data_IF_347082627773
#
_entry.id   IF_347082627773
#
_cell.length_a   1.000
_cell.length_b   1.000
_cell.length_c   1.000
_cell.angle_alpha   90.00
_cell.angle_beta   90.00
_cell.angle_gamma   90.00
#
_symmetry.space_group_name_H-M   'P 1'
#
loop_
_entity.id
_entity.type
_entity.pdbx_description
1 polymer ?
#
# COMPACT_ATOMS: atom_id res chain seq x y z
N UNK A 1 -20.18 -1.36 -18.32
CA UNK A 1 -20.06 -1.39 -19.90
C UNK A 1 -18.24 -1.14 -20.01
N UNK A 2 -17.96 -2.21 -20.85
CA UNK A 2 -16.88 -3.15 -21.08
C UNK A 2 -15.69 -2.51 -21.64
N UNK A 3 -15.04 -2.51 -20.25
CA UNK A 3 -13.35 -2.67 -20.84
C UNK A 3 -12.72 -3.67 -22.51
N UNK A 4 -13.06 -2.95 -23.20
CA UNK A 4 -12.76 -3.26 -24.67
C UNK A 4 -10.52 -2.88 -24.62
N UNK A 5 -10.13 -4.50 -23.90
CA UNK A 5 -8.79 -4.29 -24.15
C UNK A 5 -8.71 -4.12 -25.85
N UNK A 6 -8.31 -2.84 -26.01
CA UNK A 6 -7.83 -2.80 -27.53
C UNK A 6 -6.80 -3.35 -27.96
N UNK A 7 -6.10 -4.31 -28.97
CA UNK A 7 -5.55 -4.84 -29.44
C UNK A 7 -4.15 -3.91 -29.59
N UNK A 8 -3.05 -4.92 -28.70
CA UNK A 8 -1.37 -4.39 -28.96
C UNK A 8 -1.26 -4.13 -30.47
N UNK A 9 -1.06 -3.20 -31.12
CA UNK A 9 -0.28 -2.86 -32.50
C UNK A 9 1.19 -2.83 -32.11
N UNK A 10 1.46 -4.09 -32.61
CA UNK A 10 2.72 -4.55 -32.77
C UNK A 10 3.64 -4.06 -33.09
N UNK A 11 4.12 -3.27 -32.01
CA UNK A 11 5.31 -2.00 -32.30
C UNK A 11 6.48 -2.86 -32.93
N UNK A 12 6.96 -3.19 -33.88
CA UNK A 12 8.77 -3.86 -34.33
C UNK A 12 9.43 -3.19 -33.49
N UNK A 13 9.87 -3.95 -32.51
CA UNK A 13 10.94 -3.31 -31.77
C UNK A 13 12.14 -3.83 -32.61
N UNK A 14 13.30 -3.32 -32.88
CA UNK A 14 14.81 -3.26 -33.50
C UNK A 14 15.48 -4.10 -32.45
N UNK A 15 15.05 -5.89 -32.83
CA UNK A 15 16.64 -6.73 -32.62
C UNK A 15 17.58 -5.93 -32.37
N UNK A 16 18.06 -6.05 -32.10
CA UNK A 16 19.80 -5.36 -32.29
C UNK A 16 20.76 -6.76 -32.56
N UNK A 17 21.09 -6.49 -33.45
CA UNK A 17 21.58 -7.72 -34.39
C UNK A 17 22.87 -8.19 -33.77
N UNK A 18 22.93 -8.29 -32.38
CA UNK A 18 24.12 -8.66 -31.34
C UNK A 18 23.69 -10.32 -30.53
N UNK A 19 22.67 -10.35 -30.55
CA UNK A 19 22.35 -11.44 -29.74
C UNK A 19 22.31 -12.97 -30.35
N UNK A 20 23.34 -13.45 -31.26
CA UNK A 20 23.45 -14.50 -31.94
C UNK A 20 24.64 -15.34 -31.53
N UNK A 21 25.28 -15.10 -30.27
CA UNK A 21 26.22 -16.08 -29.49
C UNK A 21 26.28 -16.17 -27.99
N UNK A 22 24.94 -16.51 -27.09
CA UNK A 22 25.18 -16.91 -26.12
C UNK A 22 24.13 -18.01 -26.40
N UNK A 23 25.22 -19.32 -26.52
CA UNK A 23 24.82 -20.88 -26.72
C UNK A 23 24.42 -21.21 -25.15
N UNK A 24 22.79 -21.19 -25.08
CA UNK A 24 22.44 -22.30 -23.26
C UNK A 24 21.41 -21.80 -23.26
N UNK A 25 20.99 -22.62 -22.70
CA UNK A 25 19.12 -22.63 -22.30
C UNK A 25 19.25 -21.15 -21.29
N UNK A 26 20.21 -20.68 -20.45
CA UNK A 26 20.17 -19.93 -20.05
C UNK A 26 19.99 -18.78 -20.25
N UNK A 27 21.31 -18.31 -21.60
CA UNK A 27 21.32 -17.01 -22.11
C UNK A 27 19.98 -16.58 -23.19
N UNK A 28 18.94 -17.57 -23.64
CA UNK A 28 17.56 -17.40 -24.20
C UNK A 28 16.32 -16.99 -22.66
N UNK A 29 16.93 -17.92 -21.21
CA UNK A 29 15.98 -17.34 -20.41
C UNK A 29 16.07 -15.70 -20.34
N UNK A 30 17.80 -15.44 -20.28
CA UNK A 30 18.17 -14.04 -19.51
C UNK A 30 17.79 -12.98 -20.75
N UNK A 31 17.42 -13.55 -22.13
CA UNK A 31 17.73 -12.47 -23.17
C UNK A 31 15.89 -12.10 -22.88
N UNK A 32 14.86 -12.74 -22.72
CA UNK A 32 13.40 -12.63 -22.47
C UNK A 32 12.91 -11.74 -21.70
N UNK A 33 13.76 -12.22 -20.08
CA UNK A 33 13.27 -11.57 -19.10
C UNK A 33 13.87 -10.13 -19.46
N UNK A 34 14.92 -9.92 -20.25
CA UNK A 34 15.77 -8.24 -20.15
C UNK A 34 14.60 -7.87 -21.09
N UNK A 35 14.08 -8.09 -22.26
CA UNK A 35 13.04 -7.72 -23.14
C UNK A 35 11.82 -7.44 -22.46
N UNK A 36 11.03 -8.57 -21.58
CA UNK A 36 9.86 -8.31 -20.68
C UNK A 36 9.96 -7.40 -19.81
N UNK A 37 11.22 -7.32 -19.33
CA UNK A 37 11.66 -5.70 -18.89
C UNK A 37 11.25 -4.31 -19.28
N UNK A 38 11.82 -4.44 -20.29
CA UNK A 38 11.79 -3.57 -21.67
C UNK A 38 10.85 -2.95 -21.86
N UNK A 39 9.84 -4.08 -22.00
CA UNK A 39 8.30 -3.49 -22.25
C UNK A 39 7.51 -3.24 -21.10
N UNK A 40 7.70 -3.43 -20.00
CA UNK A 40 7.22 -3.12 -18.69
C UNK A 40 8.17 -1.68 -18.28
N UNK A 41 9.10 -1.57 -18.39
CA UNK A 41 9.46 -0.29 -18.46
C UNK A 41 8.93 1.18 -19.52
N UNK A 42 8.71 0.51 -20.52
CA UNK A 42 8.14 1.05 -21.72
C UNK A 42 6.29 1.68 -21.68
N UNK A 43 5.87 0.04 -21.09
CA UNK A 43 4.51 0.61 -20.57
C UNK A 43 4.32 1.67 -19.14
N UNK A 44 4.82 1.56 -18.68
CA UNK A 44 5.39 2.86 -17.38
C UNK A 44 5.36 4.18 -17.99
N UNK A 45 6.05 3.96 -18.62
CA UNK A 45 6.50 5.65 -19.31
C UNK A 45 5.00 6.06 -20.03
N UNK A 46 4.47 5.27 -20.55
CA UNK A 46 3.37 5.23 -21.71
C UNK A 46 2.20 5.80 -20.46
N UNK A 47 2.13 4.95 -19.10
CA UNK A 47 1.43 5.53 -18.38
C UNK A 47 1.21 7.03 -17.60
N UNK A 48 2.38 7.51 -16.98
CA UNK A 48 2.83 8.79 -16.85
C UNK A 48 2.40 9.49 -17.32
N UNK A 49 2.72 9.38 -18.95
CA UNK A 49 2.90 10.60 -19.79
C UNK A 49 1.22 11.05 -20.00
N UNK A 50 -0.37 10.48 -19.53
CA UNK A 50 -1.87 10.61 -19.84
C UNK A 50 -2.04 11.88 -19.15
N UNK A 51 -2.11 13.07 -19.86
CA UNK A 51 -2.85 13.74 -19.24
C UNK A 51 -4.16 13.82 -18.95
N UNK A 52 -4.85 14.00 -17.92
CA UNK A 52 -6.39 14.16 -18.17
C UNK A 52 -6.54 15.34 -19.09
N UNK A 53 -7.66 15.66 -19.78
CA UNK A 53 -7.84 17.10 -20.45
C UNK A 53 -8.20 17.64 -19.55
N UNK A 54 -8.29 18.90 -19.91
CA UNK A 54 -8.87 19.94 -18.45
C UNK A 54 -10.06 20.06 -18.65
N UNK A 55 -10.72 20.27 -17.27
CA UNK A 55 -12.36 20.35 -17.13
C UNK A 55 -12.55 21.84 -17.82
N UNK A 56 -13.61 22.14 -19.19
CA UNK A 56 -14.05 23.41 -19.29
C UNK A 56 -14.80 23.86 -18.47
N UNK A 57 -14.53 24.65 -17.07
CA UNK A 57 -15.40 25.06 -16.26
C UNK A 57 -16.18 26.51 -17.13
N UNK A 58 -16.07 26.81 -17.75
CA UNK A 58 -16.89 28.06 -18.44
C UNK A 58 -17.92 27.78 -19.14
N UNK A 59 -18.13 26.36 -19.89
CA UNK A 59 -18.46 25.51 -20.60
C UNK A 59 -19.59 24.73 -19.75
N UNK A 60 -19.70 24.78 -18.45
CA UNK A 60 -20.16 24.22 -17.38
C UNK A 60 -21.29 25.49 -16.94
N UNK A 61 -20.98 26.41 -16.89
CA UNK A 61 -21.81 27.40 -16.25
C UNK A 61 -22.38 28.20 -17.12
N UNK A 62 -22.00 27.87 -18.93
CA UNK A 62 -22.68 28.85 -19.57
C UNK A 62 -24.15 27.65 -19.84
N UNK A 63 -23.57 26.53 -19.73
CA UNK A 63 -24.80 25.14 -19.94
C UNK A 63 -25.68 25.72 -18.25
N UNK A 64 -25.41 25.56 -17.88
CA UNK A 64 -26.28 25.99 -16.54
C UNK A 64 -27.49 27.47 -16.74
N UNK A 65 -26.41 28.22 -17.23
CA UNK A 65 -27.32 29.41 -18.01
C UNK A 65 -28.44 29.59 -18.66
N UNK A 66 -28.14 28.45 -19.76
CA UNK A 66 -28.46 27.69 -21.05
C UNK A 66 -30.06 27.23 -20.67
N UNK A 67 -29.72 26.02 -19.76
CA UNK A 67 -30.52 25.35 -18.87
C UNK A 67 -31.34 26.17 -18.24
N UNK A 68 -30.83 27.03 -16.64
CA UNK A 68 -32.07 27.81 -16.28
C UNK A 68 -33.06 28.64 -17.42
N UNK A 69 -32.52 29.28 -18.20
CA UNK A 69 -32.93 30.17 -19.14
C UNK A 69 -34.10 29.39 -20.07
N UNK A 70 -33.81 28.16 -20.45
CA UNK A 70 -34.61 27.64 -21.63
C UNK A 70 -36.38 27.32 -21.50
N UNK A 71 -36.37 27.16 -20.25
CA UNK A 71 -37.91 27.11 -20.09
C UNK A 71 -38.56 28.75 -19.42
N UNK A 72 -38.08 29.71 -19.45
CA UNK A 72 -37.94 30.86 -18.55
C UNK A 72 -39.02 31.56 -19.36
N UNK A 73 -40.29 31.95 -18.36
CA UNK A 73 -41.31 32.97 -19.21
C UNK A 73 -41.23 34.23 -19.64
N UNK A 74 -39.72 34.34 -19.23
CA UNK A 74 -39.22 36.31 -19.78
C UNK A 74 -38.29 36.24 -20.30
N UNK A 75 -37.69 35.02 -20.87
CA UNK A 75 -36.36 34.55 -22.01
C UNK A 75 -36.98 35.73 -23.04
N UNK A 76 -37.50 36.07 -23.45
CA UNK A 76 -37.72 36.82 -25.04
C UNK A 76 -37.17 38.05 -24.77
N UNK A 77 -37.81 38.42 -23.30
CA UNK A 77 -37.56 39.63 -22.73
C UNK A 77 -36.34 40.12 -21.75
N UNK A 78 -36.01 39.24 -21.31
CA UNK A 78 -35.04 39.51 -20.70
C UNK A 78 -33.48 40.15 -21.35
N UNK A 79 -32.95 40.63 -21.03
CA UNK A 79 -31.81 41.58 -21.22
C UNK A 79 -30.38 40.97 -21.04
N UNK A 80 -30.47 40.30 -19.95
CA UNK A 80 -29.47 39.88 -18.74
C UNK A 80 -29.33 38.07 -18.86
N UNK A 81 -29.74 37.98 -20.11
CA UNK A 81 -29.48 36.08 -20.22
C UNK A 81 -28.02 36.22 -21.02
N UNK A 82 -27.54 36.99 -21.88
CA UNK A 82 -25.96 36.75 -22.10
C UNK A 82 -25.46 37.21 -21.28
N UNK A 83 -25.34 37.96 -20.26
CA UNK A 83 -24.44 38.25 -19.14
C UNK A 83 -24.24 36.60 -18.49
N UNK A 84 -25.61 36.48 -18.34
CA UNK A 84 -25.63 34.98 -17.39
C UNK A 84 -24.99 34.01 -17.57
N UNK A 85 -24.73 33.90 -18.82
CA UNK A 85 -24.20 32.55 -19.93
C UNK A 85 -22.59 33.39 -20.04
N UNK A 86 -22.04 34.32 -19.51
CA UNK A 86 -20.89 34.89 -19.49
C UNK A 86 -20.78 35.04 -18.18
N UNK A 87 -20.83 34.30 -16.89
CA UNK A 87 -20.55 34.81 -15.72
C UNK A 87 -19.39 33.70 -15.86
N UNK A 88 -17.66 34.32 -14.99
CA UNK A 88 -16.73 33.60 -14.51
C UNK A 88 -16.76 32.44 -14.19
N UNK A 89 -16.11 30.89 -14.29
CA UNK A 89 -16.42 30.04 -13.78
C UNK A 89 -15.89 30.01 -12.12
N UNK A 90 -15.07 30.81 -11.78
CA UNK A 90 -15.12 30.91 -10.33
C UNK A 90 -15.74 30.94 -9.55
N UNK A 91 -17.23 31.60 -9.94
CA UNK A 91 -18.41 31.36 -9.14
C UNK A 91 -18.83 30.16 -8.91
N UNK A 92 -17.98 28.62 -9.19
CA UNK A 92 -18.54 27.01 -8.96
C UNK A 92 -17.55 26.88 -7.97
N UNK A 93 -16.52 27.76 -7.34
CA UNK A 93 -15.51 27.24 -6.14
C UNK A 93 -15.91 27.91 -5.04
N UNK A 94 -17.28 29.17 -4.92
CA UNK A 94 -18.07 29.27 -4.04
C UNK A 94 -18.17 28.53 -3.04
N UNK A 95 -17.91 28.59 -1.73
CA UNK A 95 -18.36 27.23 -0.81
C UNK A 95 -20.09 27.62 -0.60
N UNK A 96 -20.74 28.64 -0.61
CA UNK A 96 -22.12 29.01 -0.88
C UNK A 96 -22.77 29.97 -1.81
N UNK A 97 -23.20 29.54 -3.00
CA UNK A 97 -23.81 30.54 -3.60
C UNK A 97 -25.05 30.94 -3.38
N UNK A 98 -25.00 32.17 -2.95
CA UNK A 98 -26.31 32.88 -2.69
C UNK A 98 -27.00 34.28 -4.18
N UNK A 99 -28.68 34.20 -3.89
CA UNK A 99 -28.71 34.85 -5.31
C UNK A 99 -27.96 36.49 -5.21
N UNK A 100 -27.30 36.79 -3.90
CA UNK A 100 -26.50 38.44 -3.98
C UNK A 100 -25.27 38.40 -4.85
N UNK A 101 -24.84 36.88 -4.98
CA UNK A 101 -23.74 36.95 -5.66
C UNK A 101 -23.79 36.93 -7.04
N UNK A 102 -24.90 36.45 -7.69
CA UNK A 102 -25.22 36.48 -9.36
C UNK A 102 -24.90 37.82 -9.69
N UNK A 103 -24.42 38.02 -10.93
CA UNK A 103 -23.69 39.06 -11.65
C UNK A 103 -25.10 39.99 -11.74
N UNK A 104 -26.16 39.68 -12.58
CA UNK A 104 -27.15 40.05 -12.77
C UNK A 104 -28.61 40.21 -12.13
N UNK A 105 -29.39 40.90 -12.58
CA UNK A 105 -30.55 40.58 -11.71
C UNK A 105 -31.88 40.30 -12.08
N UNK A 106 -31.68 38.94 -12.02
CA UNK A 106 -32.66 37.85 -12.94
C UNK A 106 -33.91 37.34 -12.10
N UNK A 107 -34.46 37.71 -12.77
CA UNK A 107 -36.13 37.94 -12.00
C UNK A 107 -36.60 36.45 -11.51
N UNK A 108 -36.06 35.38 -11.89
CA UNK A 108 -35.84 33.86 -11.12
C UNK A 108 -35.11 33.27 -10.77
N UNK A 109 -34.15 34.30 -9.50
CA UNK A 109 -32.55 33.75 -9.65
C UNK A 109 -32.26 32.38 -8.85
N UNK A 110 -33.16 31.86 -8.15
CA UNK A 110 -33.33 30.34 -7.66
C UNK A 110 -33.56 29.28 -8.40
N UNK A 111 -33.91 29.78 -9.80
CA UNK A 111 -33.38 28.50 -10.64
C UNK A 111 -31.67 28.58 -11.00
N UNK A 112 -31.39 29.85 -11.71
CA UNK A 112 -29.99 30.18 -11.57
C UNK A 112 -29.32 29.40 -10.92
N UNK A 113 -29.56 29.75 -9.39
CA UNK A 113 -29.16 28.96 -8.93
C UNK A 113 -28.82 27.46 -8.46
N UNK A 114 -29.95 26.81 -8.57
CA UNK A 114 -30.36 25.39 -8.32
C UNK A 114 -29.38 24.56 -9.53
N UNK A 115 -29.33 25.51 -10.84
CA UNK A 115 -28.55 24.80 -11.99
C UNK A 115 -26.93 25.00 -11.85
N UNK A 116 -26.45 25.87 -11.24
CA UNK A 116 -24.99 26.16 -10.41
C UNK A 116 -25.10 25.66 -9.44
N UNK A 117 -25.61 24.98 -8.23
CA UNK A 117 -25.60 24.13 -8.01
C UNK A 117 -25.55 22.89 -8.21
N UNK A 118 -26.50 22.11 -9.07
CA UNK A 118 -26.20 21.30 -9.60
C UNK A 118 -24.48 20.79 -10.39
N UNK A 119 -23.68 21.77 -11.15
CA UNK A 119 -22.66 22.40 -11.92
C UNK A 119 -21.76 21.71 -10.80
N UNK A 120 -21.89 22.39 -9.60
CA UNK A 120 -20.75 22.66 -8.28
C UNK A 120 -20.70 20.20 -8.32
N UNK A 121 -21.91 20.30 -7.95
CA UNK A 121 -21.72 18.45 -7.75
C UNK A 121 -20.97 18.13 -8.86
N UNK A 122 -21.46 18.46 -10.02
CA UNK A 122 -21.02 18.03 -10.99
C UNK A 122 -19.53 17.87 -11.11
N UNK A 123 -18.88 19.29 -11.09
CA UNK A 123 -17.44 19.41 -10.96
C UNK A 123 -16.85 18.83 -9.72
N UNK A 124 -17.64 18.57 -8.71
CA UNK A 124 -17.09 18.16 -7.74
C UNK A 124 -16.72 16.43 -7.54
N UNK A 125 -17.60 15.56 -8.28
CA UNK A 125 -17.75 14.31 -8.91
C UNK A 125 -16.49 14.10 -9.53
N UNK A 126 -16.42 14.81 -11.32
CA UNK A 126 -15.47 14.58 -12.02
C UNK A 126 -13.86 15.00 -11.88
N UNK A 127 -13.79 16.17 -10.23
CA UNK A 127 -13.13 16.18 -9.78
C UNK A 127 -12.66 14.69 -8.89
N UNK A 128 -13.32 14.66 -7.75
CA UNK A 128 -13.07 13.25 -7.60
C UNK A 128 -13.01 11.90 -8.46
N UNK A 129 -13.36 11.85 -9.67
CA UNK A 129 -13.19 10.46 -10.47
C UNK A 129 -11.84 10.90 -11.10
N UNK A 130 -11.34 12.22 -11.26
CA UNK A 130 -9.84 12.14 -11.88
C UNK A 130 -8.99 11.96 -10.88
N UNK A 131 -8.85 12.29 -9.71
CA UNK A 131 -7.94 12.05 -8.72
C UNK A 131 -7.91 10.78 -8.01
N UNK A 132 -8.94 9.79 -8.30
CA UNK A 132 -9.13 8.64 -7.84
C UNK A 132 -8.23 7.81 -9.29
N UNK A 133 -8.63 8.37 -10.48
CA UNK A 133 -7.71 7.66 -11.74
C UNK A 133 -6.97 8.01 -11.56
N UNK A 134 -6.09 9.50 -11.03
CA UNK A 134 -4.71 9.51 -10.97
C UNK A 134 -3.72 8.70 -9.80
N UNK A 135 -4.66 8.35 -8.78
CA UNK A 135 -4.16 7.32 -8.08
C UNK A 135 -4.33 5.85 -8.44
N UNK A 136 -4.97 5.36 -9.07
CA UNK A 136 -4.87 3.95 -9.94
C UNK A 136 -3.94 4.00 -10.74
N UNK A 137 -3.42 4.94 -11.07
CA UNK A 137 -2.50 5.23 -12.73
C UNK A 137 -1.13 5.44 -11.72
N UNK A 138 -1.18 5.64 -10.73
CA UNK A 138 0.08 5.58 -10.10
C UNK A 138 0.63 4.28 -9.69
N UNK A 139 -0.71 3.49 -8.90
CA UNK A 139 -0.38 2.64 -8.48
C UNK A 139 0.10 1.46 -9.58
N UNK A 140 -0.55 1.64 -10.67
CA UNK A 140 -0.06 0.51 -11.92
C UNK A 140 1.26 0.94 -12.31
N UNK A 141 1.63 2.43 -12.42
CA UNK A 141 3.19 2.52 -12.40
C UNK A 141 4.15 1.97 -11.47
N UNK A 142 3.93 2.08 -10.75
CA UNK A 142 4.55 1.10 -9.38
C UNK A 142 5.02 -0.26 -9.90
N UNK A 143 3.52 -0.67 -10.18
CA UNK A 143 3.35 -2.11 -9.82
C UNK A 143 4.46 -2.53 -11.32
N UNK A 144 3.97 -2.14 -12.81
CA UNK A 144 5.10 -1.99 -13.94
C UNK A 144 6.60 -1.66 -13.69
N UNK A 145 6.73 -0.87 -12.81
CA UNK A 145 8.24 -0.58 -12.29
C UNK A 145 8.92 -1.68 -11.51
N UNK A 146 8.45 -2.18 -10.39
CA UNK A 146 8.56 -3.30 -9.69
C UNK A 146 8.91 -4.30 -10.64
N UNK A 147 7.77 -4.77 -11.65
CA UNK A 147 7.90 -6.36 -12.51
C UNK A 147 8.99 -5.97 -13.21
N UNK A 148 9.13 -4.78 -13.54
CA UNK A 148 10.45 -4.72 -14.59
C UNK A 148 12.20 -4.90 -13.38
N UNK A 149 12.04 -4.28 -12.42
CA UNK A 149 13.24 -4.39 -11.76
C UNK A 149 13.37 -5.43 -11.44
N UNK A 150 12.27 -6.16 -10.60
CA UNK A 150 12.58 -7.92 -10.33
C UNK A 150 13.05 -8.95 -11.87
N UNK A 151 12.58 -8.47 -12.90
CA UNK A 151 12.55 -9.11 -13.93
C UNK A 151 14.04 -9.31 -14.41
N UNK A 152 14.82 -8.00 -14.28
CA UNK A 152 15.75 -7.77 -14.39
C UNK A 152 16.92 -8.18 -13.65
N UNK A 153 16.56 -8.54 -12.08
CA UNK A 153 17.51 -9.06 -11.33
C UNK A 153 17.52 -10.26 -11.09
N UNK A 154 16.49 -10.74 -11.90
CA UNK A 154 16.05 -12.38 -11.94
C UNK A 154 17.30 -12.72 -13.24
N UNK A 155 17.02 -11.69 -14.41
CA UNK A 155 17.87 -12.00 -15.19
C UNK A 155 19.45 -11.75 -14.91
N UNK A 156 19.84 -10.85 -14.17
CA UNK A 156 21.13 -10.47 -13.64
C UNK A 156 21.64 -12.43 -12.53
N UNK A 157 20.94 -12.53 -12.13
CA UNK A 157 21.05 -13.43 -11.43
C UNK A 157 21.24 -15.04 -11.85
N UNK A 158 20.44 -14.99 -12.95
CA UNK A 158 20.75 -16.53 -13.63
C UNK A 158 22.30 -16.65 -14.19
N UNK A 159 22.85 -15.37 -14.49
CA UNK A 159 24.40 -15.46 -14.94
C UNK A 159 25.36 -15.50 -13.39
N UNK A 160 24.54 -15.83 -12.12
CA UNK A 160 26.00 -15.96 -11.56
C UNK A 160 25.88 -17.51 -10.81
N UNK A 161 26.47 -17.76 -10.36
CA UNK A 161 26.54 -19.25 -9.74
C UNK A 161 26.11 -18.91 -8.26
N UNK A 162 25.16 -19.38 -7.63
CA UNK A 162 24.62 -19.95 -6.64
C UNK A 162 25.60 -20.07 -5.62
N UNK A 163 26.50 -19.17 -5.10
CA UNK A 163 27.69 -19.69 -4.16
C UNK A 163 26.15 -20.07 -3.03
N UNK A 164 27.37 -21.22 -2.20
CA UNK A 164 26.33 -22.20 -1.09
C UNK A 164 26.90 -20.71 -0.06
N UNK A 165 25.62 -20.35 0.79
CA UNK A 165 25.84 -19.44 1.93
C UNK A 165 25.48 -20.04 3.10
N UNK A 166 26.71 -20.13 3.53
CA UNK A 166 26.82 -20.72 4.82
C UNK A 166 26.06 -20.24 5.95
N UNK A 167 25.10 -20.80 7.03
CA UNK A 167 24.04 -19.76 7.55
C UNK A 167 24.84 -20.20 9.20
N UNK A 168 25.16 -19.42 9.79
CA UNK A 168 25.47 -19.24 11.05
C UNK A 168 24.32 -19.61 12.28
N UNK A 169 23.14 -19.64 11.81
CA UNK A 169 22.24 -19.01 12.69
C UNK A 169 20.86 -19.93 12.74
N UNK A 170 20.05 -20.51 13.47
CA UNK A 170 19.07 -20.97 13.28
C UNK A 170 17.81 -20.42 14.31
N UNK A 171 16.76 -20.24 13.23
CA UNK A 171 15.32 -19.19 13.47
C UNK A 171 14.52 -19.99 14.27
N UNK A 172 14.26 -19.52 15.80
CA UNK A 172 13.35 -19.73 16.49
C UNK A 172 12.37 -19.06 16.61
N UNK A 173 10.72 -19.20 16.19
CA UNK A 173 9.95 -18.63 16.06
C UNK A 173 8.59 -19.20 17.20
N UNK A 174 8.52 -18.51 17.88
CA UNK A 174 6.67 -18.58 19.14
C UNK A 174 6.06 -17.70 18.36
N UNK A 175 4.53 -18.08 18.65
CA UNK A 175 3.55 -17.41 18.18
C UNK A 175 2.63 -17.88 19.15
N UNK A 176 2.28 -16.34 19.83
CA UNK A 176 0.55 -16.58 21.21
C UNK A 176 -0.20 -15.66 20.65
N UNK A 177 -1.00 -16.13 21.09
CA UNK A 177 -2.61 -15.37 20.50
C UNK A 177 -3.48 -15.34 21.73
N UNK A 178 -4.32 -14.57 22.05
CA UNK A 178 -5.51 -14.50 22.98
C UNK A 178 -6.85 -15.65 22.76
N UNK A 179 -6.43 -15.91 21.10
CA UNK A 179 -8.14 -16.97 20.48
C UNK A 179 -7.20 -17.36 19.74
N UNK A 180 -8.27 -18.79 19.15
CA UNK A 180 -8.13 -19.65 18.14
C UNK A 180 -7.79 -18.96 16.93
N UNK A 181 -6.76 -19.57 15.97
CA UNK A 181 -6.06 -18.65 14.55
C UNK A 181 -7.99 -18.35 14.14
N UNK A 182 -8.73 -19.40 14.18
CA UNK A 182 -9.42 -19.17 13.08
C UNK A 182 -10.80 -17.90 13.14
N UNK A 183 -10.80 -17.65 14.57
CA UNK A 183 -11.51 -16.58 14.49
C UNK A 183 -10.85 -15.14 15.32
N UNK A 184 -9.16 -15.53 15.03
CA UNK A 184 -7.86 -14.19 15.17
C UNK A 184 -8.49 -13.52 14.04
N UNK A 185 -8.43 -12.15 13.68
CA UNK A 185 -8.01 -11.48 12.73
C UNK A 185 -6.60 -11.15 12.23
N UNK A 186 -5.61 -11.49 13.56
CA UNK A 186 -3.90 -11.35 13.06
C UNK A 186 -3.76 -12.69 12.17
N UNK A 187 -2.53 -12.62 11.50
CA UNK A 187 -2.25 -13.56 10.84
C UNK A 187 -1.08 -13.47 10.54
N UNK A 188 -0.14 -14.59 11.18
CA UNK A 188 1.19 -14.54 10.91
C UNK A 188 1.37 -15.47 10.36
N UNK A 189 3.05 -15.98 9.54
CA UNK A 189 3.50 -16.33 8.60
C UNK A 189 5.04 -16.03 8.67
N UNK A 190 5.81 -17.52 8.90
CA UNK A 190 7.28 -17.57 8.91
C UNK A 190 7.98 -18.00 7.77
N UNK A 191 8.59 -18.18 7.22
CA UNK A 191 9.63 -19.24 6.20
C UNK A 191 11.22 -18.64 5.56
N UNK A 192 11.86 -19.48 5.11
CA UNK A 192 13.12 -19.48 4.14
C UNK A 192 12.73 -19.01 3.48
N UNK A 193 13.42 -17.52 3.14
CA UNK A 193 13.88 -16.65 1.80
C UNK A 193 14.69 -17.23 0.82
N UNK A 194 15.16 -16.75 0.24
CA UNK A 194 16.43 -17.32 -1.08
C UNK A 194 17.58 -16.62 -0.63
N UNK A 195 18.56 -17.35 -0.48
CA UNK A 195 20.15 -16.87 -0.08
C UNK A 195 20.00 -17.48 1.66
N UNK A 196 20.44 -16.60 2.23
CA UNK A 196 20.62 -16.82 4.25
C UNK A 196 19.56 -15.98 4.75
N UNK A 197 18.20 -15.21 3.67
CA UNK A 197 16.84 -14.76 4.33
C UNK A 197 16.09 -15.84 5.04
N UNK A 198 15.53 -15.28 6.23
CA UNK A 198 14.39 -15.70 6.56
C UNK A 198 13.19 -14.21 7.15
N UNK A 199 12.06 -14.67 7.11
CA UNK A 199 10.95 -13.64 7.37
C UNK A 199 9.79 -14.26 8.02
N UNK A 200 9.55 -13.45 8.86
CA UNK A 200 8.69 -13.43 9.84
C UNK A 200 7.61 -11.81 9.58
N UNK A 201 6.42 -12.74 9.39
CA UNK A 201 5.20 -11.50 9.12
C UNK A 201 4.19 -11.48 10.34
N UNK A 202 4.03 -10.71 11.00
CA UNK A 202 2.68 -10.53 11.50
C UNK A 202 2.03 -9.46 11.04
N UNK A 203 0.52 -9.91 10.32
CA UNK A 203 -0.67 -8.90 9.08
C UNK A 203 -1.64 -8.76 10.72
N UNK A 204 -2.43 -7.83 10.81
CA UNK A 204 -3.37 -7.45 11.78
C UNK A 204 -4.55 -6.56 11.18
N UNK A 205 -5.31 -7.52 10.62
CA UNK A 205 -6.87 -7.57 9.79
C UNK A 205 -6.94 -5.93 10.16
N UNK A 206 -7.67 -5.26 10.00
CA UNK A 206 -8.33 -3.98 11.02
C UNK A 206 -10.32 -4.33 11.09
N UNK A 207 -10.35 -4.05 12.42
CA UNK A 207 -11.81 -4.43 12.70
C UNK A 207 -12.11 -5.47 13.30
N UNK A 208 -13.07 -5.97 13.18
CA UNK A 208 -13.32 -7.46 13.72
C UNK A 208 -14.10 -8.40 13.02
N UNK A 209 -14.07 -9.97 13.47
CA UNK A 209 -14.46 -11.00 12.59
C UNK A 209 -14.28 -11.08 10.96
N UNK A 210 -14.89 -11.96 10.69
CA UNK A 210 -14.68 -12.57 9.07
C UNK A 210 -13.70 -11.61 8.32
N UNK A 211 -14.58 -10.30 8.24
CA UNK A 211 -13.77 -9.09 7.40
C UNK A 211 -12.02 -8.87 7.82
N UNK A 212 -12.37 -8.60 8.64
CA UNK A 212 -10.62 -8.97 9.54
C UNK A 212 -9.52 -9.60 8.87
N UNK A 213 -10.49 -10.89 9.75
CA UNK A 213 -9.35 -12.61 9.20
C UNK A 213 -9.19 -12.33 7.03
N UNK A 214 -10.30 -12.30 6.71
CA UNK A 214 -9.59 -12.40 5.03
C UNK A 214 -9.03 -11.14 5.06
N UNK A 215 -8.84 -10.12 5.45
CA UNK A 215 -7.86 -9.36 4.98
C UNK A 215 -5.88 -9.67 5.36
N UNK A 216 -6.33 -9.84 6.68
CA UNK A 216 -4.68 -9.90 7.28
C UNK A 216 -4.39 -11.43 6.21
N UNK A 217 -5.07 -12.59 6.46
CA UNK A 217 -5.23 -13.62 5.44
C UNK A 217 -4.69 -13.30 4.04
N UNK A 218 -5.29 -12.37 3.29
CA UNK A 218 -4.70 -12.09 1.81
C UNK A 218 -3.30 -11.24 1.96
N UNK A 219 -3.16 -10.74 3.15
CA UNK A 219 -2.25 -10.19 3.29
C UNK A 219 -1.15 -10.83 3.36
N UNK A 220 -0.81 -11.66 4.51
CA UNK A 220 0.15 -12.92 4.36
C UNK A 220 0.46 -13.92 3.16
N UNK A 221 -0.86 -14.14 2.34
CA UNK A 221 -0.57 -14.82 1.50
C UNK A 221 0.19 -14.18 0.18
N UNK A 222 -0.37 -12.90 -0.20
CA UNK A 222 0.63 -11.97 -0.99
C UNK A 222 1.87 -11.78 -0.41
N UNK A 223 2.42 -11.16 0.36
CA UNK A 223 3.94 -10.91 0.94
C UNK A 223 4.92 -12.70 1.03
N UNK A 224 3.60 -13.41 1.90
CA UNK A 224 4.64 -14.54 1.73
C UNK A 224 4.85 -15.08 0.39
N UNK A 225 4.14 -15.13 -0.92
CA UNK A 225 4.47 -15.40 -2.39
C UNK A 225 4.97 -14.75 -2.66
N UNK A 226 5.40 -13.00 -2.92
CA UNK A 226 6.37 -12.39 -3.37
C UNK A 226 7.62 -12.85 -2.28
N UNK A 227 7.52 -12.58 -1.39
CA UNK A 227 9.00 -12.37 -0.79
C UNK A 227 9.68 -14.18 -0.93
N UNK A 228 9.26 -15.36 -1.20
CA UNK A 228 9.20 -16.85 -1.23
C UNK A 228 10.05 -16.80 -2.37
N UNK A 229 8.91 -16.62 -3.57
CA UNK A 229 9.78 -16.06 -4.68
C UNK A 229 10.85 -15.02 -4.88
N UNK A 230 11.54 -14.43 -3.74
CA UNK A 230 12.74 -14.22 -4.23
C UNK A 230 12.29 -12.41 -4.46
N UNK A 231 11.49 -11.72 -4.22
CA UNK A 231 11.03 -10.66 -4.50
C UNK A 231 11.82 -9.56 -3.28
N UNK A 232 12.41 -8.37 -3.76
CA UNK A 232 12.76 -7.48 -1.94
C UNK A 232 11.77 -7.40 -1.69
N UNK A 233 11.76 -6.75 -0.10
CA UNK A 233 11.02 -6.83 0.91
C UNK A 233 9.99 -5.39 1.02
N UNK A 234 11.19 -4.47 0.48
CA UNK A 234 10.29 -3.09 0.02
C UNK A 234 9.46 -3.35 -1.01
N UNK A 235 9.79 -3.97 -2.19
CA UNK A 235 8.84 -4.10 -3.54
C UNK A 235 8.26 -4.97 -2.88
N UNK A 236 7.51 -5.87 -2.70
CA UNK A 236 6.15 -6.76 -1.68
C UNK A 236 5.38 -6.05 -0.92
N UNK A 237 6.12 -5.20 0.05
CA UNK A 237 5.78 -4.10 0.38
C UNK A 237 4.27 -3.37 -0.47
N UNK A 238 5.50 -2.27 -1.12
CA UNK A 238 5.07 -1.18 -2.46
C UNK A 238 3.82 -2.29 -2.75
N UNK A 239 4.05 -3.40 -3.77
CA UNK A 239 2.60 -4.49 -4.35
C UNK A 239 1.50 -4.30 -3.75
N UNK A 240 1.76 -4.86 -2.12
CA UNK A 240 0.72 -4.82 -0.90
C UNK A 240 0.20 -3.30 -0.49
N UNK A 241 0.62 -2.21 -0.79
CA UNK A 241 0.27 -1.29 -0.63
C UNK A 241 -0.11 -0.50 -1.55
N UNK A 242 -0.03 -0.84 -2.91
CA UNK A 242 -0.91 -0.50 -4.27
C UNK A 242 -2.15 -1.18 -4.47
N UNK A 243 -2.21 -2.53 -3.92
CA UNK A 243 -3.38 -3.51 -4.09
C UNK A 243 -4.28 -2.88 -2.96
N UNK A 244 -4.49 -2.49 -1.72
CA UNK A 244 -5.45 -1.77 -1.00
C UNK A 244 -5.63 -0.72 -1.52
N UNK A 245 -4.99 -0.17 -2.04
CA UNK A 245 -5.39 1.37 -2.71
C UNK A 245 -6.34 1.18 -3.72
N UNK A 246 -5.62 0.11 -4.55
CA UNK A 246 -7.15 -0.47 -5.65
C UNK A 246 -8.04 -1.04 -5.40
N UNK A 247 -8.37 -1.42 -4.51
CA UNK A 247 -9.47 -1.73 -3.92
C UNK A 247 -10.39 -1.07 -2.85
N UNK A 248 -10.25 -0.16 -2.90
CA UNK A 248 -10.81 1.08 -1.88
C UNK A 248 -10.85 -0.05 -0.53
N UNK A 249 -9.46 -0.60 0.15
CA UNK A 249 -9.72 -1.55 1.41
C UNK A 249 -8.21 -0.35 1.88
N UNK A 250 -7.90 0.67 1.84
CA UNK A 250 -7.13 1.53 2.38
C UNK A 250 -7.06 1.43 3.76
N UNK A 251 -5.78 1.14 4.41
CA UNK A 251 -5.88 1.24 6.08
C UNK A 251 -6.77 -0.26 6.56
N UNK A 252 -6.96 -1.01 5.60
CA UNK A 252 -7.89 -2.32 6.15
C UNK A 252 -6.81 -3.45 7.29
N UNK A 253 -5.53 -3.57 6.73
CA UNK A 253 -4.65 -3.95 7.19
C UNK A 253 -3.09 -3.26 7.92
N UNK A 254 -2.70 -4.03 8.95
CA UNK A 254 -1.47 -3.59 9.07
C UNK A 254 -0.21 -4.75 9.20
N UNK A 255 0.89 -4.29 8.34
CA UNK A 255 2.14 -5.10 8.61
C UNK A 255 3.35 -4.80 9.28
N UNK A 256 3.64 -6.11 10.02
CA UNK A 256 5.27 -6.03 10.68
C UNK A 256 5.96 -7.00 10.05
N UNK A 257 7.23 -6.80 9.61
CA UNK A 257 7.82 -8.16 8.47
C UNK A 257 9.08 -7.86 9.15
N UNK A 258 9.34 -8.95 9.90
CA UNK A 258 11.31 -9.20 9.78
C UNK A 258 11.93 -9.48 8.74
N UNK A 259 12.75 -9.00 8.15
CA UNK A 259 13.54 -9.68 7.56
C UNK A 259 15.27 -10.46 7.97
N UNK A 260 15.32 -11.31 8.30
CA UNK A 260 16.69 -11.66 9.00
C UNK A 260 17.38 -12.41 8.16
N UNK A 261 18.90 -11.95 7.91
CA UNK A 261 20.11 -12.58 7.49
C UNK A 261 20.64 -13.76 8.69
N UNK A 262 20.59 -14.94 8.13
CA UNK A 262 20.77 -15.99 8.71
C UNK A 262 22.60 -16.46 8.92
N UNK A 263 23.28 -15.66 8.08
CA UNK A 263 24.66 -15.40 8.02
C UNK A 263 25.39 -14.57 8.83
N UNK A 264 24.38 -13.69 9.10
CA UNK A 264 25.19 -12.30 10.15
C UNK A 264 24.43 -12.13 11.06
N UNK A 265 22.99 -12.62 11.06
CA UNK A 265 22.20 -12.36 12.29
C UNK A 265 21.32 -10.81 12.03
N UNK A 266 22.16 -9.47 10.63
CA UNK A 266 21.21 -8.73 10.71
C UNK A 266 19.90 -8.77 10.50
N UNK A 267 19.05 -8.09 10.69
CA UNK A 267 17.78 -7.47 10.91
C UNK A 267 16.80 -6.76 10.21
N UNK A 268 16.26 -6.37 8.89
CA UNK A 268 15.59 -5.30 8.84
C UNK A 268 13.99 -5.13 9.16
N UNK A 269 13.83 -4.38 9.93
CA UNK A 269 12.14 -4.43 10.21
C UNK A 269 11.64 -3.37 9.67
N UNK A 270 10.41 -3.79 8.54
CA UNK A 270 9.50 -3.47 8.19
C UNK A 270 8.32 -2.94 9.35
N UNK A 271 7.53 -1.42 8.76
CA UNK A 271 6.69 -1.39 10.07
C UNK A 271 5.67 -0.84 9.13
N UNK A 272 4.39 -1.40 9.24
CA UNK A 272 2.98 -0.68 7.55
C UNK A 272 1.79 -0.34 8.70
N UNK A 273 1.85 0.90 9.37
CA UNK A 273 0.81 0.22 10.77
C UNK A 273 0.43 0.04 11.70
N UNK A 274 1.70 -1.10 11.54
CA UNK A 274 1.93 -2.09 12.67
C UNK A 274 1.74 -1.16 14.38
N UNK A 275 1.84 -2.20 15.49
CA UNK A 275 2.18 -1.29 16.61
C UNK A 275 3.59 -1.79 16.92
N UNK A 276 3.91 -0.98 17.86
CA UNK A 276 5.56 -1.26 18.46
C UNK A 276 6.11 -2.52 18.47
N UNK A 277 7.11 -2.96 18.27
CA UNK A 277 7.95 -3.91 18.38
C UNK A 277 9.00 -3.64 20.05
N UNK A 278 9.62 -4.69 19.97
CA UNK A 278 9.84 -4.82 21.24
C UNK A 278 11.65 -5.16 21.31
N UNK A 279 12.33 -5.15 21.24
CA UNK A 279 13.78 -5.68 21.29
C UNK A 279 14.69 -6.10 22.94
N UNK A 280 14.07 -7.37 23.33
CA UNK A 280 15.04 -7.54 24.52
C UNK A 280 16.55 -8.09 24.84
N UNK A 281 17.30 -7.92 25.38
CA UNK A 281 18.75 -8.13 25.43
C UNK A 281 18.80 -8.31 27.27
N UNK A 282 20.46 -8.79 27.63
CA UNK A 282 20.48 -9.01 29.13
C UNK A 282 20.85 -7.76 29.82
N UNK A 283 20.70 -6.72 28.91
CA UNK A 283 20.71 -5.13 29.55
C UNK A 283 19.62 -4.35 29.51
N UNK A 284 18.64 -5.33 28.85
CA UNK A 284 17.23 -4.39 29.32
C UNK A 284 16.48 -5.13 28.30
N UNK A 285 15.02 -4.12 28.10
CA UNK A 285 14.13 -4.42 26.94
C UNK A 285 13.78 -2.48 26.54
N UNK A 286 13.83 -2.17 24.78
CA UNK A 286 13.53 -1.40 24.34
C UNK A 286 12.40 -1.62 23.55
N UNK A 287 11.31 -0.39 22.87
CA UNK A 287 10.91 -0.05 21.77
C UNK A 287 11.66 0.20 20.46
N UNK A 288 10.85 -0.53 19.49
CA UNK A 288 11.53 -0.84 18.10
C UNK A 288 10.50 -0.60 17.08
N UNK A 289 10.63 0.31 16.51
CA UNK A 289 10.15 0.31 15.32
C UNK A 289 8.57 0.94 15.45
N UNK A 290 9.28 2.49 14.56
CA UNK A 290 7.87 3.41 14.59
C UNK A 290 6.80 2.76 13.60
N UNK A 291 5.49 3.14 13.93
CA UNK A 291 4.68 2.88 13.31
C UNK A 291 4.00 3.98 12.09
N UNK A 292 4.90 3.26 10.85
CA UNK A 292 4.10 3.70 9.49
C UNK A 292 2.74 4.38 9.01
N UNK A 293 2.45 4.78 8.02
CA UNK A 293 1.04 4.87 7.57
C UNK A 293 0.37 2.99 7.62
N UNK A 294 -0.54 3.05 7.41
CA UNK A 294 -1.02 1.19 7.05
C UNK A 294 -1.47 1.59 5.21
N UNK A 295 -0.95 -0.09 4.87
CA UNK A 295 -1.56 -0.04 3.39
C UNK A 295 -2.31 0.50 2.54
N UNK A 296 -2.19 1.51 1.47
CA UNK A 296 -3.08 2.12 0.68
C UNK A 296 -3.07 3.37 1.08
N UNK A 297 -2.79 3.61 2.48
CA UNK A 297 -2.96 5.18 2.77
C UNK A 297 -2.31 5.94 2.43
N UNK A 298 -1.05 6.11 1.88
CA UNK A 298 0.16 6.50 1.29
C UNK A 298 0.68 5.72 -0.65
N UNK A 299 0.61 6.62 -1.11
CA UNK A 299 0.45 6.12 -2.70
C UNK A 299 1.99 6.85 -2.88
N UNK A 300 2.45 8.06 -2.47
CA UNK A 300 3.54 8.96 -2.70
C UNK A 300 4.22 8.61 -1.75
N UNK A 301 5.82 7.90 -1.88
CA UNK A 301 7.03 8.57 -1.44
C UNK A 301 6.89 8.55 0.36
N UNK A 302 6.08 7.59 1.20
CA UNK A 302 6.59 7.70 2.45
C UNK A 302 7.47 6.73 2.73
N UNK A 303 8.84 7.39 3.17
CA UNK A 303 10.17 6.83 3.80
C UNK A 303 9.15 5.58 4.34
N UNK A 304 9.85 4.28 4.02
CA UNK A 304 9.42 3.00 4.52
C UNK A 304 10.34 3.65 6.11
N UNK A 305 9.62 3.03 7.21
CA UNK A 305 10.45 3.03 8.36
C UNK A 305 10.85 1.75 8.41
N UNK A 306 12.00 2.27 8.62
CA UNK A 306 12.38 0.57 8.82
C UNK A 306 14.15 0.71 9.50
N UNK A 307 14.02 -0.12 10.17
CA UNK A 307 14.77 -0.05 11.49
C UNK A 307 15.56 -1.52 10.98
N UNK A 308 17.45 -1.30 11.26
CA UNK A 308 18.38 -2.06 10.94
C UNK A 308 19.26 -2.14 12.50
N UNK A 309 19.08 -3.26 12.68
CA UNK A 309 19.77 -3.97 13.77
C UNK A 309 20.15 -5.77 13.66
N UNK A 310 21.04 -5.70 14.52
CA UNK A 310 21.65 -7.23 14.60
C UNK A 310 20.90 -8.05 16.00
N UNK A 311 20.02 -9.37 15.75
CA UNK A 311 19.71 -9.76 16.69
C UNK A 311 21.19 -11.24 16.72
N UNK A 312 21.28 -11.13 18.06
CA UNK A 312 22.44 -12.23 18.39
C UNK A 312 21.97 -13.52 19.33
N UNK A 313 22.62 -14.55 19.77
CA UNK A 313 22.14 -15.49 20.37
C UNK A 313 21.85 -14.76 21.91
N UNK A 314 20.76 -15.27 22.65
CA UNK A 314 20.34 -15.17 23.82
C UNK A 314 19.46 -13.61 23.75
N UNK A 315 18.95 -12.68 22.56
CA UNK A 315 18.55 -11.61 22.47
C UNK A 315 17.09 -12.18 21.78
N UNK A 316 16.48 -11.42 21.71
CA UNK A 316 14.86 -11.48 21.63
C UNK A 316 14.37 -10.18 20.71
N UNK A 317 13.42 -10.76 19.22
CA UNK A 317 12.91 -9.46 18.59
C UNK A 317 11.31 -9.92 19.44
N UNK A 318 10.40 -8.95 19.48
CA UNK A 318 9.07 -9.39 20.01
C UNK A 318 8.41 -8.71 18.84
N UNK A 319 7.53 -8.77 18.20
CA UNK A 319 6.58 -8.74 17.29
C UNK A 319 5.33 -8.32 18.24
N UNK A 320 4.44 -7.55 18.41
CA UNK A 320 2.98 -7.53 18.69
C UNK A 320 1.78 -6.71 17.92
N UNK A 321 0.64 -7.01 17.73
CA UNK A 321 -0.07 -6.54 17.40
C UNK A 321 -0.81 -5.48 18.36
N UNK A 322 -2.39 -5.02 17.53
CA UNK A 322 -2.71 -3.50 18.43
C UNK A 322 -3.64 -4.02 19.45
N UNK A 323 -3.88 -5.13 19.73
CA UNK A 323 -4.63 -5.72 20.72
C UNK A 323 -3.76 -5.89 22.16
N UNK A 324 -2.47 -5.70 22.04
CA UNK A 324 -1.57 -5.50 23.07
C UNK A 324 -1.49 -4.48 23.54
N UNK A 325 -1.02 -4.17 24.78
CA UNK A 325 -0.84 -2.58 25.84
C UNK A 325 0.26 -2.52 25.29
N UNK A 326 0.90 -1.64 24.72
CA UNK A 326 1.66 -1.37 24.76
C UNK A 326 3.19 -1.03 25.70
N UNK A 327 2.50 -0.75 26.96
CA UNK A 327 3.18 0.38 27.94
C UNK A 327 3.43 -0.81 28.37
N UNK A 328 2.18 -2.02 28.71
CA UNK A 328 2.68 -2.95 29.47
C UNK A 328 3.14 -3.95 29.10
N UNK A 329 3.06 -4.25 28.16
CA UNK A 329 3.79 -5.09 27.21
C UNK A 329 5.85 -4.95 27.18
N UNK A 330 5.92 -3.65 27.36
CA UNK A 330 7.60 -3.34 27.66
C UNK A 330 7.97 -3.11 29.25
N UNK A 331 7.22 -3.00 30.51
CA UNK A 331 7.28 -3.14 31.29
C UNK A 331 7.17 -4.82 31.67
N UNK A 332 6.43 -5.70 31.06
CA UNK A 332 6.62 -7.18 31.34
C UNK A 332 8.05 -7.54 30.58
N UNK A 333 8.74 -7.23 29.45
CA UNK A 333 9.77 -7.26 28.60
C UNK A 333 10.68 -7.35 29.61
N UNK A 334 10.94 -5.76 30.56
CA UNK A 334 12.19 -5.30 31.16
C UNK A 334 12.05 -6.04 32.76
N UNK A 335 11.11 -6.69 33.07
CA UNK A 335 10.80 -7.82 34.05
C UNK A 335 11.58 -8.75 33.98
N UNK A 336 11.47 -9.16 32.88
CA UNK A 336 11.74 -10.70 32.13
C UNK A 336 13.50 -11.24 32.48
N UNK A 337 13.61 -11.87 33.29
CA UNK A 337 14.70 -12.51 33.47
C UNK A 337 15.66 -13.58 32.83
N UNK A 338 14.70 -14.51 33.53
CA UNK A 338 14.82 -15.71 33.32
C UNK A 338 13.76 -16.99 32.46
N UNK A 339 12.49 -16.16 32.32
CA UNK A 339 11.11 -16.78 31.72
C UNK A 339 11.29 -17.53 30.92
N UNK A 340 10.67 -18.64 30.49
CA UNK A 340 10.30 -19.20 29.39
C UNK A 340 9.22 -18.55 28.36
N UNK A 341 9.73 -18.69 26.71
CA UNK A 341 9.34 -17.82 25.84
C UNK A 341 7.58 -17.81 26.06
N UNK A 342 7.48 -18.71 26.50
CA UNK A 342 6.01 -18.94 26.77
C UNK A 342 5.56 -18.07 27.85
N UNK A 343 6.36 -18.25 29.38
CA UNK A 343 5.72 -17.56 30.17
C UNK A 343 5.60 -16.10 30.09
N UNK A 344 6.70 -14.91 28.61
CA UNK A 344 6.65 -14.18 28.80
C UNK A 344 5.44 -13.77 27.87
N UNK A 345 5.33 -14.08 26.80
CA UNK A 345 4.40 -14.43 26.08
C UNK A 345 2.82 -14.49 26.58
N UNK A 346 3.09 -15.33 27.60
CA UNK A 346 1.09 -15.17 28.42
C UNK A 346 1.25 -13.98 29.51
N UNK A 347 2.24 -13.53 29.86
CA UNK A 347 2.20 -12.32 30.80
C UNK A 347 2.05 -10.85 29.67
N UNK A 348 2.88 -10.76 28.72
CA UNK A 348 2.64 -9.97 27.47
C UNK A 348 1.19 -9.57 27.13
N UNK A 349 0.49 -11.04 26.76
CA UNK A 349 -1.20 -11.21 26.44
C UNK A 349 -2.13 -10.30 27.41
N UNK A 350 -1.86 -11.11 28.89
CA UNK A 350 -2.84 -10.80 29.52
C UNK A 350 -2.47 -9.36 30.23
N UNK A 351 -1.37 -8.45 30.11
CA UNK A 351 -1.09 -7.35 30.66
C UNK A 351 -1.65 -6.89 29.89
N UNK A 352 -2.63 -5.66 30.44
CA UNK A 352 -3.99 -4.87 30.28
C UNK A 352 -5.01 -5.15 29.63
N UNK A 353 -5.55 -6.22 30.07
CA UNK A 353 -6.65 -6.96 29.68
C UNK A 353 -7.59 -6.88 31.30
N UNK A 354 -8.52 -5.57 30.80
CA UNK A 354 -9.65 -5.34 31.53
C UNK A 354 -11.02 -5.49 30.85
N UNK A 355 -10.85 -6.01 29.59
CA UNK A 355 -12.09 -6.09 28.97
C UNK A 355 -11.74 -5.84 27.24
N UNK A 356 -10.28 -6.36 26.61
CA UNK A 356 -9.99 -6.60 25.53
C UNK A 356 -11.09 -7.32 24.85
N UNK A 357 -12.05 -6.48 23.66
CA UNK A 357 -12.87 -7.43 22.71
C UNK A 357 -11.71 -7.90 21.68
N UNK A 358 -10.92 -7.28 21.47
CA UNK A 358 -9.73 -7.46 20.50
C UNK A 358 -8.87 -8.42 20.39
N UNK A 359 -8.21 -8.83 19.08
CA UNK A 359 -7.25 -9.68 19.01
C UNK A 359 -6.40 -9.40 19.31
N UNK A 360 -5.09 -10.20 19.67
CA UNK A 360 -3.67 -10.08 20.64
C UNK A 360 -3.39 -11.25 20.20
N UNK A 361 -1.66 -10.98 19.22
CA UNK A 361 -0.81 -11.93 18.82
C UNK A 361 0.34 -11.07 18.90
N UNK A 362 1.24 -11.95 19.72
CA UNK A 362 2.59 -11.75 19.83
C UNK A 362 3.27 -13.05 19.14
N UNK A 363 4.17 -12.74 18.36
CA UNK A 363 5.47 -13.14 17.90
C UNK A 363 7.10 -13.05 18.62
N UNK A 364 7.69 -14.29 19.06
CA UNK A 364 8.68 -13.98 19.99
C UNK A 364 10.14 -14.74 19.06
N UNK A 365 11.29 -13.86 18.44
CA UNK A 365 12.14 -14.40 17.60
C UNK A 365 13.41 -14.16 18.33
N UNK A 366 13.88 -15.61 18.14
CA UNK A 366 15.40 -16.12 18.69
C UNK A 366 15.93 -16.50 17.40
N UNK A 367 17.38 -16.37 17.71
CA UNK A 367 18.70 -17.02 16.91
C UNK A 367 19.00 -18.08 17.63
N UNK A 368 18.89 -19.47 17.47
CA UNK A 368 20.00 -20.76 17.83
C UNK A 368 21.20 -20.42 17.20
N UNK A 369 22.43 -21.59 17.45
CA UNK A 369 22.88 -21.72 16.31
C UNK A 369 22.64 -23.16 15.76
N UNK A 370 23.28 -23.23 14.22
CA UNK A 370 23.04 -24.13 13.63
C UNK A 370 23.61 -25.83 13.92
#
# INVERSE_FOLDING_TARGET
PGLLIGGVMGVWLPVPGKFAHRRGETGVAQVRLELAAGVLTQTEVLLTEVEAAPVDEDALVERAAEKACSNCAYRKSCRDSKRLRQMPSVILHKPLLSTEELPVLCRKPGRVLAELHRCQEQLRSIRADRERQKEYRTALTQQYRFLSDFLQDVSDSLGRRTESVTRQYAPEISVFGNRPEADNGDRCAYFAGTGSKYYVLLCDGMGTGMGAVREGQAAVQILSRLLGAGFPAQHALRSLNSLCALRDRAGAVTVDLAEIYLDTGRVTLYKWGAAPSYFLTREGAERIGQPGPPPGLSLEGTKEETEHFSLKRGQWLILASDGVDSTEALACCRASKEESVAELATRILHSGQTDSTDDATVVIIRLGTQ
#
